data_IF_173112735452
#
_entry.id   IF_173112735452
#
_cell.length_a   1.000
_cell.length_b   1.000
_cell.length_c   1.000
_cell.angle_alpha   90.00
_cell.angle_beta   90.00
_cell.angle_gamma   90.00
#
_symmetry.space_group_name_H-M   'P 1'
#
loop_
_entity.id
_entity.type
_entity.pdbx_description
1 polymer ?
#
# COMPACT_ATOMS: atom_id res chain seq x y z
N UNK A 1 -2.03 11.67 4.68
CA UNK A 1 -1.43 10.69 5.63
C UNK A 1 -2.42 10.87 6.91
N UNK A 2 -3.36 11.30 6.74
CA UNK A 2 -4.95 11.44 8.12
C UNK A 2 -5.50 10.06 8.04
N UNK A 3 -5.83 10.12 7.16
CA UNK A 3 -6.15 8.74 6.36
C UNK A 3 -6.06 7.20 6.47
N UNK A 4 -4.67 7.18 5.83
CA UNK A 4 -3.79 6.25 5.89
C UNK A 4 -2.88 5.93 7.17
N UNK A 5 -3.05 7.07 8.11
CA UNK A 5 -1.72 7.18 8.83
C UNK A 5 -2.47 7.12 10.36
N UNK A 6 -2.89 8.41 10.82
CA UNK A 6 -3.74 8.52 12.20
C UNK A 6 -4.73 7.93 12.35
N UNK A 7 -5.89 7.97 11.42
CA UNK A 7 -6.89 6.93 11.82
C UNK A 7 -6.61 5.67 12.12
N UNK A 8 -6.35 4.86 11.00
CA UNK A 8 -5.87 3.41 11.30
C UNK A 8 -5.11 3.31 12.43
N UNK A 9 -4.43 3.38 12.94
CA UNK A 9 -3.31 3.86 14.32
C UNK A 9 -4.39 4.02 15.62
N UNK A 10 -5.37 4.82 15.78
CA UNK A 10 -6.47 5.19 16.70
C UNK A 10 -7.35 4.05 16.87
N UNK A 11 -7.62 3.96 15.46
CA UNK A 11 -8.78 2.37 15.38
C UNK A 11 -8.12 1.19 16.01
N UNK A 12 -6.61 0.69 15.81
CA UNK A 12 -6.60 -0.39 16.47
C UNK A 12 -5.78 -0.19 17.69
N UNK A 13 -5.04 0.96 18.45
CA UNK A 13 -4.54 1.50 19.65
C UNK A 13 -5.49 1.27 20.59
N UNK A 14 -7.00 1.13 20.30
CA UNK A 14 -8.06 1.64 21.32
C UNK A 14 -7.99 0.09 22.45
N UNK A 15 -8.14 0.18 23.07
CA UNK A 15 -7.99 -0.88 24.12
C UNK A 15 -8.72 -2.38 24.34
N UNK A 16 -10.13 -1.74 24.48
CA UNK A 16 -11.43 -2.72 24.20
C UNK A 16 -11.85 -3.32 22.68
N UNK A 17 -11.48 -2.24 21.57
CA UNK A 17 -11.98 -2.74 20.36
C UNK A 17 -11.31 -2.45 19.27
N UNK A 18 -9.59 -2.44 19.53
CA UNK A 18 -8.82 -3.12 18.37
C UNK A 18 -8.76 -4.52 17.50
N UNK A 19 -9.29 -4.82 18.42
CA UNK A 19 -8.89 -6.65 17.95
C UNK A 19 -10.34 -7.05 17.01
N UNK A 20 -11.58 -5.73 16.98
CA UNK A 20 -13.06 -6.37 16.32
C UNK A 20 -12.14 -6.07 14.85
N UNK A 21 -12.65 -7.91 14.48
CA UNK A 21 -12.39 -7.61 12.65
C UNK A 21 -12.82 -6.69 11.75
N UNK A 22 -13.82 -5.91 12.01
CA UNK A 22 -14.83 -5.22 11.15
C UNK A 22 -13.42 -4.10 11.32
N UNK A 23 -12.95 -3.49 12.94
CA UNK A 23 -12.20 -2.28 12.66
C UNK A 23 -10.94 -2.81 11.83
N UNK A 24 -10.22 -4.10 11.87
CA UNK A 24 -8.78 -4.42 11.58
C UNK A 24 -9.18 -4.52 9.81
N UNK A 25 -10.16 -4.61 9.45
CA UNK A 25 -10.66 -4.47 7.68
C UNK A 25 -10.61 -3.19 7.99
N UNK A 26 -11.36 -2.03 8.10
CA UNK A 26 -11.27 -0.43 8.23
C UNK A 26 -10.04 -0.18 8.15
N UNK A 27 -9.19 -0.28 9.16
CA UNK A 27 -7.61 0.15 9.03
C UNK A 27 -6.91 -0.03 8.18
N UNK A 28 -7.02 -1.32 7.63
CA UNK A 28 -6.15 -1.91 6.58
C UNK A 28 -6.37 -1.40 5.50
N UNK A 29 -7.70 -1.21 4.87
CA UNK A 29 -8.43 -0.62 4.00
C UNK A 29 -8.08 0.72 3.69
N UNK A 30 -8.03 1.38 5.14
CA UNK A 30 -7.40 3.29 5.20
C UNK A 30 -6.25 3.15 4.80
N UNK A 31 -5.50 2.37 5.63
CA UNK A 31 -3.62 2.33 5.44
C UNK A 31 -3.75 2.26 3.27
N UNK A 32 -4.09 1.37 2.52
CA UNK A 32 -3.83 0.83 1.47
C UNK A 32 -4.36 2.52 0.46
N UNK A 33 -5.50 2.68 1.27
CA UNK A 33 -5.73 3.66 0.33
C UNK A 33 -5.66 5.58 0.54
N UNK A 34 -4.96 5.29 1.52
CA UNK A 34 -3.97 6.41 2.21
C UNK A 34 -2.51 6.21 1.54
N UNK A 35 -1.95 4.84 0.98
CA UNK A 35 -1.21 4.82 0.03
C UNK A 35 -1.37 5.40 -0.81
N UNK A 36 -2.18 5.34 -1.38
CA UNK A 36 -2.84 5.42 -2.90
C UNK A 36 -2.49 6.73 -2.72
N UNK A 37 -3.14 7.58 -1.99
CA UNK A 37 -3.47 9.23 -2.11
C UNK A 37 -1.90 10.09 -1.55
N UNK A 38 -1.08 9.31 -0.87
CA UNK A 38 0.05 9.61 -0.61
C UNK A 38 1.03 9.33 -2.33
N UNK A 39 0.83 8.78 -2.92
CA UNK A 39 1.55 8.13 -4.34
C UNK A 39 0.96 9.12 -5.37
N UNK A 40 -0.63 9.46 -5.01
CA UNK A 40 -0.78 10.33 -6.13
C UNK A 40 -0.35 11.96 -5.98
N UNK A 41 -0.30 11.88 -5.05
CA UNK A 41 -0.24 13.64 -4.33
C UNK A 41 1.19 14.10 -4.60
N UNK A 42 2.26 12.93 -4.26
CA UNK A 42 3.36 12.78 -4.59
C UNK A 42 4.18 12.94 -6.29
N UNK A 43 3.57 11.83 -7.39
CA UNK A 43 3.59 11.82 -8.57
C UNK A 43 3.26 13.00 -9.50
N UNK A 44 1.68 12.51 -8.94
CA UNK A 44 1.05 14.05 -10.14
C UNK A 44 1.09 15.71 -9.46
N UNK A 45 1.38 15.59 -8.21
CA UNK A 45 1.42 17.00 -7.70
C UNK A 45 3.26 17.44 -8.11
N UNK A 46 3.90 16.40 -8.07
CA UNK A 46 5.52 16.79 -8.48
C UNK A 46 5.39 17.19 -9.90
N UNK A 47 4.67 16.24 -10.85
CA UNK A 47 4.30 16.96 -12.11
C UNK A 47 3.77 18.12 -12.68
N UNK A 48 3.24 18.41 -11.87
CA UNK A 48 1.29 19.65 -11.97
C UNK A 48 2.19 20.89 -12.04
N UNK A 49 3.50 21.23 -11.25
CA UNK A 49 4.08 22.66 -10.48
C UNK A 49 5.31 21.72 -11.15
N UNK A 50 5.56 23.16 -12.07
CA UNK A 50 7.28 22.84 -12.47
C UNK A 50 8.71 23.52 -11.60
N UNK A 51 9.68 22.71 -11.74
CA UNK A 51 10.61 22.93 -11.38
C UNK A 51 11.50 23.78 -11.40
N UNK A 52 11.97 25.59 -11.07
CA UNK A 52 13.20 25.94 -11.51
C UNK A 52 14.27 25.67 -11.41
N UNK A 53 14.58 24.80 -12.77
CA UNK A 53 16.25 24.05 -13.05
C UNK A 53 17.35 24.72 -13.09
N UNK A 54 17.41 26.47 -13.64
CA UNK A 54 18.16 27.42 -14.14
C UNK A 54 17.38 28.59 -13.74
N UNK A 55 18.00 28.87 -12.25
CA UNK A 55 18.15 29.83 -12.18
C UNK A 55 18.29 31.14 -12.54
N UNK A 56 18.24 32.03 -12.81
CA UNK A 56 18.29 33.34 -13.63
C UNK A 56 18.29 33.46 -15.11
N UNK A 57 18.25 32.08 -15.28
CA UNK A 57 18.66 31.84 -16.67
C UNK A 57 17.03 31.72 -17.85
N UNK A 58 17.00 32.64 -18.76
CA UNK A 58 16.07 32.29 -19.96
C UNK A 58 16.46 30.92 -20.77
N UNK A 59 15.67 29.62 -20.28
CA UNK A 59 15.68 28.43 -21.25
C UNK A 59 14.44 28.23 -21.92
N UNK A 60 14.51 27.83 -23.25
CA UNK A 60 13.57 27.57 -24.55
C UNK A 60 13.40 26.09 -24.30
N UNK A 61 12.75 25.49 -23.80
CA UNK A 61 12.38 23.83 -24.13
C UNK A 61 11.34 23.57 -24.82
N UNK A 62 10.96 22.60 -25.83
CA UNK A 62 9.81 22.35 -27.17
C UNK A 62 8.84 21.31 -25.37
N UNK A 63 9.69 20.97 -24.25
CA UNK A 63 8.56 19.64 -23.75
C UNK A 63 8.24 20.46 -22.92
N UNK A 64 7.14 21.87 -22.80
CA UNK A 64 6.25 23.09 -21.98
C UNK A 64 7.35 23.03 -20.45
N UNK A 65 8.76 22.39 -20.37
CA UNK A 65 9.19 23.30 -19.04
C UNK A 65 8.70 24.34 -18.59
N UNK A 66 7.81 24.84 -17.66
CA UNK A 66 7.47 25.54 -16.60
C UNK A 66 6.22 26.62 -16.74
N UNK A 67 5.31 25.26 -17.13
CA UNK A 67 3.65 25.11 -17.39
C UNK A 67 3.31 24.34 -17.03
N UNK A 68 2.28 24.65 -15.77
CA UNK A 68 1.02 24.17 -15.19
C UNK A 68 0.62 23.59 -15.71
N UNK A 69 0.53 22.01 -15.83
CA UNK A 69 -0.12 20.52 -16.34
C UNK A 69 -1.22 19.88 -15.54
N UNK A 70 -2.24 19.56 -16.12
CA UNK A 70 -3.12 19.15 -15.56
C UNK A 70 -3.67 17.97 -15.85
N UNK A 71 -3.54 16.97 -14.69
CA UNK A 71 -3.62 15.41 -15.29
C UNK A 71 -4.94 15.28 -14.39
N UNK A 72 -6.14 14.64 -15.53
CA UNK A 72 -7.26 13.94 -15.48
C UNK A 72 -7.15 12.18 -15.83
N UNK A 73 -7.13 11.72 -14.94
CA UNK A 73 -6.96 10.25 -15.56
C UNK A 73 -7.55 9.61 -16.96
N UNK A 74 -7.38 8.80 -17.27
CA UNK A 74 -8.68 8.10 -18.57
C UNK A 74 -8.40 6.78 -18.12
N UNK A 75 -9.89 6.30 -19.12
CA UNK A 75 -10.59 4.70 -19.25
C UNK A 75 -9.28 3.91 -19.16
N UNK A 76 -8.28 3.68 -19.84
CA UNK A 76 -7.11 3.17 -19.38
C UNK A 76 -6.19 2.68 -18.40
N UNK A 77 -6.18 3.71 -18.00
CA UNK A 77 -5.46 4.01 -16.85
C UNK A 77 -5.97 3.39 -15.88
N UNK A 78 -7.30 3.94 -15.35
CA UNK A 78 -8.36 2.99 -14.61
C UNK A 78 -7.94 1.68 -14.66
N UNK A 79 -7.97 1.09 -15.96
CA UNK A 79 -8.05 -0.18 -16.38
C UNK A 79 -6.88 -1.27 -15.95
N UNK A 80 -5.27 -0.20 -16.43
CA UNK A 80 -3.87 -0.52 -15.58
C UNK A 80 -3.94 -0.45 -14.17
N UNK A 81 -4.27 0.26 -13.23
CA UNK A 81 -4.92 0.05 -12.23
C UNK A 81 -5.17 -0.98 -11.34
N UNK A 82 -6.28 -0.97 -12.13
CA UNK A 82 -7.19 -2.26 -11.39
C UNK A 82 -6.18 -3.57 -11.63
N UNK A 83 -5.59 -4.41 -12.79
CA UNK A 83 -5.30 -5.07 -13.39
C UNK A 83 -4.11 -4.88 -12.46
N UNK A 84 -3.51 -4.34 -12.00
CA UNK A 84 -2.15 -4.74 -11.36
C UNK A 84 -2.42 -5.36 -9.73
N UNK A 85 -4.07 -5.08 -9.47
CA UNK A 85 -4.66 -5.25 -8.11
C UNK A 85 -4.76 -6.71 -8.67
N UNK A 86 -5.50 -6.78 -9.16
CA UNK A 86 -6.53 -7.99 -9.89
C UNK A 86 -5.02 -9.43 -10.35
N UNK A 87 -3.96 -8.68 -10.87
CA UNK A 87 -2.43 -9.66 -10.69
C UNK A 87 -2.00 -10.14 -9.69
N UNK A 88 -1.63 -9.03 -8.65
CA UNK A 88 -1.34 -9.36 -7.21
C UNK A 88 -2.09 -10.10 -6.70
N UNK A 89 -3.41 -10.17 -6.67
CA UNK A 89 -4.44 -11.38 -5.62
C UNK A 89 -4.09 -12.32 -6.51
N UNK A 90 -4.10 -12.75 -7.58
CA UNK A 90 -3.89 -13.80 -8.21
C UNK A 90 -2.61 -14.74 -8.25
N UNK A 91 -1.06 -13.82 -8.40
CA UNK A 91 -0.23 -14.21 -7.77
C UNK A 91 0.11 -15.15 -6.16
N UNK A 92 -0.80 -14.06 -5.54
CA UNK A 92 -1.04 -14.31 -4.19
C UNK A 92 -2.04 -15.91 -3.90
N UNK A 93 -3.52 -16.07 -4.56
CA UNK A 93 -4.15 -17.20 -5.08
C UNK A 93 -3.21 -18.54 -5.47
N UNK A 94 -2.45 -18.52 -6.53
CA UNK A 94 -1.22 -19.06 -6.69
C UNK A 94 -0.03 -20.15 -5.63
N UNK A 95 0.42 -18.56 -5.40
CA UNK A 95 1.38 -18.77 -4.44
C UNK A 95 0.51 -19.69 -3.23
N UNK A 96 -0.26 -19.32 -2.79
CA UNK A 96 -0.78 -20.33 -1.64
C UNK A 96 -1.35 -21.45 -2.25
N UNK A 97 -1.72 -21.96 -3.16
CA UNK A 97 -1.98 -23.64 -4.14
C UNK A 97 -0.60 -23.82 -3.78
N UNK A 98 0.21 -23.83 -4.85
CA UNK A 98 1.71 -24.40 -4.66
C UNK A 98 2.66 -24.32 -4.47
N UNK A 99 3.21 -23.44 -3.37
CA UNK A 99 4.03 -23.25 -2.33
C UNK A 99 4.12 -23.84 -0.90
N UNK A 100 2.47 -24.03 -1.04
CA UNK A 100 2.59 -24.71 0.76
C UNK A 100 2.17 -23.68 1.92
N UNK A 101 2.37 -22.29 1.34
CA UNK A 101 2.45 -21.46 2.42
C UNK A 101 1.32 -21.58 4.06
N UNK A 102 -0.12 -22.85 3.59
CA UNK A 102 -0.32 -23.22 4.77
C UNK A 102 0.22 -24.00 5.59
N UNK A 103 0.20 -24.28 6.77
CA UNK A 103 0.43 -25.45 7.73
C UNK A 103 -1.01 -26.46 7.41
N UNK A 104 -0.68 -27.91 6.78
CA UNK A 104 -1.56 -28.48 6.79
C UNK A 104 -2.75 -29.29 8.09
N UNK A 105 -1.98 -28.47 9.14
CA UNK A 105 -2.18 -28.86 10.22
C UNK A 105 -2.12 -27.49 11.36
N UNK A 106 -2.93 -27.01 12.29
CA UNK A 106 -2.72 -26.01 12.75
C UNK A 106 -2.12 -26.13 13.84
N UNK A 107 -2.80 -27.58 14.48
CA UNK A 107 -2.16 -27.96 15.68
C UNK A 107 -0.83 -28.52 15.79
N UNK A 108 0.41 -28.36 14.89
CA UNK A 108 1.70 -28.88 14.96
C UNK A 108 2.57 -27.71 14.92
N UNK A 109 2.29 -26.93 15.43
CA UNK A 109 2.83 -25.58 14.46
C UNK A 109 3.46 -24.77 16.45
N UNK A 110 2.96 -25.86 17.57
CA UNK A 110 3.02 -26.01 19.16
C UNK A 110 4.55 -26.18 19.59
N UNK A 111 4.33 -27.65 18.88
CA UNK A 111 5.28 -29.00 19.21
C UNK A 111 6.63 -28.41 19.05
N UNK A 112 6.96 -27.63 18.05
CA UNK A 112 8.44 -27.42 17.95
C UNK A 112 8.88 -26.08 19.07
N UNK A 113 7.54 -25.17 19.60
CA UNK A 113 8.09 -24.26 21.15
C UNK A 113 8.26 -24.91 22.03
N UNK A 114 7.32 -25.95 22.52
CA UNK A 114 7.43 -26.29 23.38
C UNK A 114 8.89 -28.15 23.74
N UNK A 115 8.69 -28.01 22.12
CA UNK A 115 10.23 -28.96 22.12
C UNK A 115 11.47 -28.78 22.84
N UNK A 116 11.49 -27.27 22.13
CA UNK A 116 12.73 -26.12 22.63
C UNK A 116 13.11 -25.84 23.96
N UNK A 117 11.95 -25.43 24.52
CA UNK A 117 11.51 -25.81 26.07
C UNK A 117 12.01 -26.53 26.73
N UNK A 118 11.62 -27.80 26.40
CA UNK A 118 11.78 -29.05 27.29
C UNK A 118 13.06 -29.46 27.05
N UNK A 119 13.83 -29.30 26.16
CA UNK A 119 15.21 -29.77 25.69
C UNK A 119 16.36 -28.62 26.30
N UNK A 120 15.40 -27.76 27.02
CA UNK A 120 16.53 -26.87 27.74
C UNK A 120 16.30 -26.90 29.21
N UNK A 121 15.21 -27.83 29.61
CA UNK A 121 15.19 -28.16 31.09
C UNK A 121 15.89 -29.32 31.38
#
# INVERSE_FOLDING_TARGET
MVLGGIVPMILLMHPRIGELRGRIVAATSLVVGGGFAQMWVTIVGGQAFPLVIFPGRQVSSSFYDGVVNTYTPTLPEWLLGFSGIAIAGLIVMLAMKFLGFLPGRLDGADKHITQRAAAAA
#
